data_IF_653071488631
#
_entry.id   IF_653071488631
#
_cell.length_a   1.000
_cell.length_b   1.000
_cell.length_c   1.000
_cell.angle_alpha   90.00
_cell.angle_beta   90.00
_cell.angle_gamma   90.00
#
_symmetry.space_group_name_H-M   'P 1'
#
loop_
_entity.id
_entity.type
_entity.pdbx_description
1 polymer ?
#
# COMPACT_ATOMS: atom_id res chain seq x y z
N UNK A 1 -4.02 -7.51 -8.10
CA UNK A 1 -2.75 -7.10 -7.47
C UNK A 1 -2.73 -7.63 -6.01
N UNK A 2 -2.20 -9.05 -6.01
CA UNK A 2 -2.41 -9.89 -4.18
C UNK A 2 -1.32 -8.79 -3.31
N UNK A 3 -1.45 -8.69 -2.44
CA UNK A 3 -0.52 -7.57 -1.11
C UNK A 3 -0.87 -8.77 -0.30
N UNK A 4 0.89 -9.45 0.41
CA UNK A 4 0.98 -10.02 1.83
C UNK A 4 1.76 -9.04 2.52
N UNK A 5 1.60 -9.32 4.00
CA UNK A 5 1.95 -8.78 4.98
C UNK A 5 3.05 -9.86 5.76
N UNK A 6 4.00 -9.05 6.05
CA UNK A 6 5.01 -9.87 7.37
C UNK A 6 5.36 -8.67 8.07
N UNK A 7 5.18 -9.19 9.11
CA UNK A 7 6.52 -8.98 10.73
C UNK A 7 7.76 -8.69 11.41
N UNK A 8 8.27 -10.16 10.49
CA UNK A 8 9.59 -10.59 10.41
C UNK A 8 10.24 -10.58 8.90
N UNK A 9 11.51 -10.02 8.90
CA UNK A 9 12.23 -10.13 7.83
C UNK A 9 13.78 -10.27 8.54
N UNK A 10 14.62 -10.84 7.65
CA UNK A 10 15.88 -10.91 7.81
C UNK A 10 17.03 -10.31 6.61
N UNK A 11 18.26 -9.67 6.99
CA UNK A 11 19.10 -8.97 6.32
C UNK A 11 19.16 -7.67 6.06
N UNK A 12 20.17 -7.19 5.16
CA UNK A 12 19.68 -5.70 4.83
C UNK A 12 18.91 -5.25 4.00
N UNK A 13 18.09 -4.01 3.80
CA UNK A 13 17.47 -3.19 2.79
C UNK A 13 18.36 -2.57 1.87
N UNK A 14 18.17 -3.53 0.28
CA UNK A 14 19.19 -3.07 -0.29
C UNK A 14 18.78 -2.24 -1.53
N UNK A 15 18.95 -1.22 -1.80
CA UNK A 15 18.24 -0.19 -2.96
C UNK A 15 18.47 -1.06 -4.54
N UNK A 16 17.25 -0.96 -5.42
CA UNK A 16 17.19 -1.86 -6.89
C UNK A 16 17.19 -0.60 -7.69
N UNK A 17 17.58 -1.15 -9.00
CA UNK A 17 17.04 -0.16 -10.38
C UNK A 17 15.60 0.66 -10.39
N UNK A 18 15.32 0.31 -9.42
CA UNK A 18 13.67 0.75 -9.50
C UNK A 18 13.33 1.36 -8.58
N UNK A 19 14.21 1.74 -7.71
CA UNK A 19 14.11 2.91 -6.68
C UNK A 19 15.03 2.28 -5.08
N UNK A 20 14.92 3.69 -4.20
CA UNK A 20 15.81 3.50 -3.37
C UNK A 20 14.52 2.85 -1.95
N UNK A 21 14.55 1.87 -0.83
CA UNK A 21 13.84 1.15 -0.06
C UNK A 21 14.27 1.90 0.96
N UNK A 22 13.53 2.38 2.10
CA UNK A 22 13.47 3.02 3.43
C UNK A 22 12.30 2.83 4.32
N UNK A 23 12.75 3.10 5.07
CA UNK A 23 11.73 2.38 6.18
C UNK A 23 10.90 4.01 6.12
N UNK A 24 9.44 4.04 6.21
CA UNK A 24 8.65 5.12 6.72
C UNK A 24 7.89 4.96 7.90
N UNK A 25 6.93 5.44 8.50
CA UNK A 25 6.36 5.58 9.13
C UNK A 25 4.81 5.23 8.95
N UNK A 26 3.97 4.69 9.45
CA UNK A 26 2.51 4.73 8.79
C UNK A 26 1.85 6.23 8.73
N UNK A 27 1.64 7.21 9.55
CA UNK A 27 1.82 8.49 9.27
C UNK A 27 2.09 9.72 8.09
N UNK A 28 3.18 9.18 8.21
CA UNK A 28 3.93 9.13 6.57
C UNK A 28 3.26 8.37 5.29
N UNK A 29 2.64 7.35 5.23
CA UNK A 29 2.22 6.61 4.23
C UNK A 29 0.90 7.25 4.19
N UNK A 30 0.53 8.00 4.79
CA UNK A 30 -0.88 7.67 5.01
C UNK A 30 -1.33 9.77 4.37
N UNK A 31 -0.15 10.46 5.12
CA UNK A 31 -0.65 11.97 4.39
C UNK A 31 0.61 12.53 3.61
N UNK A 32 1.73 11.86 3.18
CA UNK A 32 2.48 11.94 1.86
C UNK A 32 2.17 12.24 0.83
N UNK A 33 2.47 12.94 0.10
CA UNK A 33 1.80 13.17 -1.37
C UNK A 33 2.85 11.96 -2.20
N UNK A 34 4.19 11.95 -2.07
CA UNK A 34 4.94 10.91 -2.84
C UNK A 34 3.91 9.33 -2.59
N UNK A 35 2.77 9.29 -1.69
CA UNK A 35 2.31 8.01 -1.92
C UNK A 35 1.24 7.59 -2.66
N UNK A 36 1.62 6.86 -3.75
CA UNK A 36 0.07 6.43 -4.32
C UNK A 36 -1.05 5.89 -3.66
N UNK A 37 -2.31 6.87 -4.16
CA UNK A 37 -2.93 7.21 -4.06
C UNK A 37 -4.42 6.42 -2.96
N UNK A 38 -4.27 5.02 -4.01
CA UNK A 38 -4.60 3.84 -3.17
C UNK A 38 -4.48 3.33 -2.26
N UNK A 39 -2.54 3.23 -1.72
CA UNK A 39 -1.75 2.96 -0.88
C UNK A 39 -3.12 2.76 0.69
N UNK A 40 -3.13 4.67 0.80
CA UNK A 40 -4.21 4.56 2.12
C UNK A 40 -5.44 4.23 2.09
N UNK A 41 -6.21 3.33 1.18
CA UNK A 41 -7.54 3.14 1.15
C UNK A 41 -7.16 1.70 1.74
N UNK A 42 -6.87 0.80 0.83
CA UNK A 42 -6.42 -0.63 1.47
C UNK A 42 -5.31 -1.19 2.79
N UNK A 43 -3.86 -0.23 3.15
CA UNK A 43 -3.41 -0.42 3.61
C UNK A 43 -4.31 -0.48 5.88
N UNK A 44 -5.07 0.31 6.21
CA UNK A 44 -5.56 0.02 7.29
C UNK A 44 -6.23 -1.27 7.20
N UNK A 45 -6.86 -2.10 6.63
CA UNK A 45 -7.06 -3.48 6.18
C UNK A 45 -6.39 -4.02 6.75
N UNK A 46 -4.69 -4.50 5.36
CA UNK A 46 -4.27 -5.32 5.60
C UNK A 46 -3.50 -5.57 6.75
N UNK A 47 -3.38 -4.38 7.82
CA UNK A 47 -2.32 -4.14 9.22
C UNK A 47 -3.41 -4.65 10.42
N UNK A 48 -4.78 -4.79 9.80
CA UNK A 48 -5.74 -5.49 10.86
C UNK A 48 -5.58 -6.98 11.00
N UNK A 49 -4.99 -7.39 11.40
CA UNK A 49 -4.65 -8.82 11.17
C UNK A 49 -5.40 -10.10 12.12
N UNK A 50 -6.58 -9.50 12.54
CA UNK A 50 -7.50 -9.84 13.41
C UNK A 50 -9.02 -9.80 11.99
N UNK A 51 -8.86 -9.45 11.07
CA UNK A 51 -9.81 -9.69 9.69
C UNK A 51 -9.54 -10.28 8.77
N UNK A 52 -10.43 -10.95 8.58
CA UNK A 52 -10.40 -11.86 6.48
C UNK A 52 -9.74 -10.75 5.74
N UNK A 53 -8.80 -11.73 4.65
CA UNK A 53 -8.46 -10.76 3.61
C UNK A 53 -9.52 -9.63 2.43
N UNK A 54 -9.73 -8.34 2.42
CA UNK A 54 -10.75 -8.12 1.28
C UNK A 54 -10.25 -8.01 0.14
N UNK A 55 -11.19 -7.64 -1.01
CA UNK A 55 -10.90 -7.84 -2.32
C UNK A 55 -11.44 -6.03 -2.50
N UNK A 56 -10.30 -5.49 -3.02
CA UNK A 56 -10.56 -3.93 -3.10
C UNK A 56 -10.17 -3.40 -4.94
N UNK A 57 -11.35 -2.85 -4.91
CA UNK A 57 -11.38 -2.35 -7.03
C UNK A 57 -10.95 -1.25 -6.83
N UNK A 58 -10.25 -0.97 -7.61
CA UNK A 58 -9.71 0.77 -7.67
C UNK A 58 -10.53 0.88 -9.65
N UNK A 59 -10.74 1.98 -9.85
CA UNK A 59 -10.95 2.13 -11.67
C UNK A 59 -10.11 4.03 -11.48
N UNK A 60 -9.31 3.70 -12.50
CA UNK A 60 -8.73 4.56 -12.60
C UNK A 60 -8.78 5.66 -14.00
N UNK A 61 -8.65 6.43 -14.03
CA UNK A 61 -8.37 7.60 -15.47
C UNK A 61 -7.39 6.82 -15.97
N UNK A 62 -7.26 8.12 -16.83
CA UNK A 62 -5.52 8.24 -17.52
C UNK A 62 -4.68 8.61 -17.14
N UNK A 63 -5.13 9.39 -16.54
CA UNK A 63 -3.46 10.14 -15.68
C UNK A 63 -3.35 9.56 -14.44
N UNK A 64 -4.05 8.46 -14.13
CA UNK A 64 -3.98 7.62 -12.93
C UNK A 64 -4.82 7.80 -11.49
N UNK A 65 -5.43 9.01 -11.60
CA UNK A 65 -6.38 9.14 -10.62
C UNK A 65 -7.41 8.25 -10.45
N UNK A 66 -7.60 8.32 -9.05
CA UNK A 66 -8.97 7.52 -8.89
C UNK A 66 -10.24 8.03 -9.07
N UNK A 67 -10.87 7.06 -10.47
CA UNK A 67 -12.25 7.64 -10.42
C UNK A 67 -12.97 7.04 -9.31
N UNK A 68 -13.22 5.59 -9.00
CA UNK A 68 -14.16 4.85 -8.15
C UNK A 68 -12.98 4.07 -7.81
N UNK A 69 -13.79 3.19 -5.95
CA UNK A 69 -13.51 2.50 -5.30
C UNK A 69 -14.69 1.97 -4.57
N UNK A 70 -14.01 0.91 -4.64
CA UNK A 70 -15.48 -0.34 -3.72
C UNK A 70 -14.55 -1.58 -3.48
N UNK A 71 -14.72 -2.25 -2.05
CA UNK A 71 -14.56 -3.39 -1.77
C UNK A 71 -15.50 -4.07 -1.50
N UNK A 72 -15.29 -5.44 -0.91
CA UNK A 72 -15.79 -6.79 -0.81
C UNK A 72 -15.46 -7.53 0.04
#
# INVERSE_FOLDING_TARGET
>A
MYVYYADTFEGPIVSTIEGNLEWKTLDWIYHSPNVVSNIPHFLPYILDLEKEPLEHRFYYDKTGDILSYTRK
#
